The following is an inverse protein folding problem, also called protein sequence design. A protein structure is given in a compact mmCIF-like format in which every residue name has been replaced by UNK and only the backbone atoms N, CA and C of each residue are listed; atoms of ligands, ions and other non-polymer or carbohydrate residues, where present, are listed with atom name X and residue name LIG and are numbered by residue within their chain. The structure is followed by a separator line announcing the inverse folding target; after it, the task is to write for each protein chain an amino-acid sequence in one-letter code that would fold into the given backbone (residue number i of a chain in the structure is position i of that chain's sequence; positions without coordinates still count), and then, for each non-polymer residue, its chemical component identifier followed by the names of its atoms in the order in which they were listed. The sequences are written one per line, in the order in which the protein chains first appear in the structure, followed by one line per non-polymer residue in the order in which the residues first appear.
data_IF_088000044842
#
_entry.id   IF_088000044842
#
_cell.length_a   1.000
_cell.length_b   1.000
_cell.length_c   1.000
_cell.angle_alpha   90.00
_cell.angle_beta   90.00
_cell.angle_gamma   90.00
#
_symmetry.space_group_name_H-M   'P 1'
#
loop_
_entity.id
_entity.type
_entity.pdbx_description
1 polymer ?
#
# COMPACT_ATOMS: atom_id res chain seq x y z
N UNK A 1 -12.56 -4.06 12.21
CA UNK A 1 -11.45 -5.13 12.11
C UNK A 1 -12.53 -5.71 10.41
N UNK A 2 -11.21 -6.09 9.39
CA UNK A 2 -11.76 -6.65 8.27
C UNK A 2 -11.04 -8.01 8.04
N UNK A 3 -10.32 -8.75 8.49
CA UNK A 3 -9.86 -10.21 9.10
C UNK A 3 -8.75 -10.11 7.78
N UNK A 4 -8.20 -9.11 7.19
CA UNK A 4 -7.30 -9.13 6.28
C UNK A 4 -6.09 -10.23 5.99
N UNK A 5 -5.41 -10.67 7.17
CA UNK A 5 -5.02 -11.33 7.59
C UNK A 5 -5.07 -12.65 8.33
N UNK A 6 -6.22 -12.63 8.52
CA UNK A 6 -7.44 -13.72 9.03
C UNK A 6 -7.22 -15.55 8.28
N UNK A 7 -6.28 -16.47 8.88
CA UNK A 7 -5.74 -17.56 8.12
C UNK A 7 -4.96 -17.75 7.06
N UNK A 8 -4.13 -16.20 7.66
CA UNK A 8 -2.66 -16.24 6.48
C UNK A 8 -1.47 -16.35 7.20
N UNK A 9 -1.29 -16.98 8.74
CA UNK A 9 0.18 -17.38 9.29
C UNK A 9 1.06 -18.01 8.58
N UNK A 10 0.59 -18.96 7.28
CA UNK A 10 1.46 -19.92 6.83
C UNK A 10 2.15 -19.02 5.82
N UNK A 11 1.51 -18.23 4.99
CA UNK A 11 2.12 -16.90 3.27
C UNK A 11 2.51 -16.12 4.54
N UNK A 12 2.16 -15.46 5.54
CA UNK A 12 3.15 -14.62 6.80
C UNK A 12 4.74 -15.40 6.58
N UNK A 13 4.41 -16.29 7.59
CA UNK A 13 5.76 -17.25 7.70
C UNK A 13 6.62 -17.39 6.81
N UNK A 14 6.09 -17.78 5.68
CA UNK A 14 6.84 -18.52 4.32
C UNK A 14 6.78 -17.29 3.38
N UNK A 15 6.88 -15.74 4.14
CA UNK A 15 6.90 -14.85 3.16
C UNK A 15 6.46 -15.05 1.82
N UNK A 16 4.96 -15.51 1.48
CA UNK A 16 4.30 -15.92 0.46
C UNK A 16 3.06 -14.34 -0.50
N UNK A 17 3.33 -13.49 -1.13
CA UNK A 17 2.49 -12.87 -1.49
C UNK A 17 1.23 -13.68 -1.28
N UNK A 18 0.01 -12.81 -0.97
CA UNK A 18 -1.64 -12.64 -1.07
C UNK A 18 -1.94 -11.76 -1.40
N UNK A 19 -3.65 -11.99 -2.48
CA UNK A 19 -4.09 -11.11 -2.52
C UNK A 19 -5.84 -11.36 -1.83
N UNK A 20 -6.51 -9.97 -1.42
CA UNK A 20 -8.19 -10.05 -1.41
C UNK A 20 -8.48 -8.96 -1.90
N UNK A 21 -9.71 -8.70 -1.21
CA UNK A 21 -10.43 -7.52 -1.71
C UNK A 21 -11.62 -7.07 -0.11
N UNK A 22 -11.15 -6.32 -0.01
CA UNK A 22 -12.82 -5.49 0.96
C UNK A 22 -13.73 -5.69 0.64
N UNK A 23 -14.79 -6.05 1.22
CA UNK A 23 -16.18 -5.75 0.78
C UNK A 23 -16.81 -4.63 0.57
N UNK A 24 -17.48 -5.16 -1.02
CA UNK A 24 -18.27 -3.60 -1.43
C UNK A 24 -18.75 -2.55 -0.94
N UNK A 25 -18.45 -1.21 -0.91
CA UNK A 25 -18.98 -0.30 -0.47
C UNK A 25 -17.91 0.57 1.13
N UNK A 26 -17.10 -1.05 1.46
CA UNK A 26 -16.30 -0.51 2.39
C UNK A 26 -15.12 0.83 2.47
N UNK A 27 -14.78 1.03 0.73
CA UNK A 27 -14.42 2.05 0.65
C UNK A 27 -14.76 3.07 0.09
N UNK A 28 -15.30 4.59 1.01
CA UNK A 28 -16.23 5.54 0.43
C UNK A 28 -15.10 6.67 0.60
N UNK A 29 -14.20 6.41 0.38
CA UNK A 29 -13.08 7.64 0.13
C UNK A 29 -12.92 7.99 -1.26
N UNK A 30 -13.28 9.30 -1.55
CA UNK A 30 -13.48 9.89 -2.81
C UNK A 30 -12.60 10.99 -2.95
N UNK A 31 -12.21 11.73 -4.19
CA UNK A 31 -11.37 13.12 -4.63
C UNK A 31 -11.79 13.92 -3.61
N UNK A 32 -12.52 14.33 -3.39
CA UNK A 32 -12.83 15.57 -2.50
C UNK A 32 -12.33 15.17 -0.69
N UNK A 33 -12.73 13.66 -0.29
CA UNK A 33 -11.80 13.55 0.65
C UNK A 33 -10.58 13.60 0.70
N UNK A 34 -9.40 13.23 0.04
CA UNK A 34 -8.36 12.97 -0.44
C UNK A 34 -7.57 14.62 -0.94
N UNK A 35 -8.50 15.19 -1.84
CA UNK A 35 -7.55 16.68 -1.73
C UNK A 35 -7.56 17.46 -0.41
N UNK A 36 -8.80 17.00 0.37
CA UNK A 36 -8.87 17.91 1.52
C UNK A 36 -8.02 17.04 3.00
N UNK A 37 -7.33 16.15 2.49
CA UNK A 37 -5.82 15.29 3.37
C UNK A 37 -4.93 16.04 2.79
N UNK A 38 -4.76 15.74 1.24
CA UNK A 38 -3.39 16.43 1.00
C UNK A 38 -3.28 18.05 1.00
N UNK A 39 -4.34 19.18 1.01
CA UNK A 39 -4.04 20.29 1.14
C UNK A 39 -3.78 20.87 2.90
N UNK A 40 -4.38 19.72 3.75
CA UNK A 40 -3.96 19.81 5.11
C UNK A 40 -2.90 19.09 5.81
N UNK A 41 -2.20 18.37 5.22
CA UNK A 41 -0.75 17.26 5.16
C UNK A 41 0.44 18.07 5.12
N UNK A 42 1.17 17.96 6.42
CA UNK A 42 2.63 19.03 7.16
C UNK A 42 2.92 18.95 5.62
N UNK A 43 3.93 19.72 5.28
CA UNK A 43 4.93 19.83 4.25
C UNK A 43 5.90 19.20 3.84
N UNK A 44 6.72 19.16 5.23
CA UNK A 44 7.73 17.82 5.19
C UNK A 44 7.55 16.63 5.12
N UNK A 45 6.21 16.23 4.99
CA UNK A 45 5.87 14.60 4.70
C UNK A 45 5.38 14.54 3.02
N UNK A 46 5.34 15.93 2.16
CA UNK A 46 4.83 15.60 1.20
C UNK A 46 6.34 15.77 0.17
N UNK A 47 5.89 14.17 -0.72
CA UNK A 47 6.95 14.12 -1.57
C UNK A 47 6.61 14.13 -3.13
N UNK A 48 6.51 15.58 -3.85
CA UNK A 48 6.09 15.79 -4.57
C UNK A 48 6.61 15.81 -5.96
N UNK A 49 6.38 15.23 -7.25
CA UNK A 49 7.39 14.87 -8.54
C UNK A 49 6.16 15.54 -9.11
N UNK A 50 6.22 16.81 -9.85
CA UNK A 50 5.62 17.59 -11.02
C UNK A 50 6.09 17.13 -12.17
N UNK A 51 7.39 16.46 -12.28
CA UNK A 51 7.46 15.93 -14.12
C UNK A 51 7.31 14.61 -14.05
N UNK A 52 6.80 14.07 -12.51
CA UNK A 52 6.02 12.57 -13.04
C UNK A 52 4.66 12.51 -13.00
N UNK A 53 4.27 13.79 -12.54
CA UNK A 53 2.59 13.54 -12.00
C UNK A 53 1.94 13.12 -10.88
N UNK A 54 3.06 13.00 -9.85
CA UNK A 54 2.72 12.12 -8.83
C UNK A 54 2.90 13.30 -7.38
N UNK A 55 2.31 12.56 -6.10
CA UNK A 55 2.13 13.29 -4.58
C UNK A 55 2.23 12.02 -3.99
N UNK A 56 3.21 11.52 -2.92
CA UNK A 56 3.19 10.77 -1.81
C UNK A 56 2.78 11.74 -0.23
N UNK A 57 1.97 11.42 0.11
CA UNK A 57 1.49 11.63 1.45
C UNK A 57 2.21 10.81 2.80
N UNK A 58 3.69 11.18 3.21
CA UNK A 58 3.78 10.45 3.76
C UNK A 58 3.45 10.42 5.65
N UNK A 59 3.04 9.44 5.95
CA UNK A 59 2.68 9.19 7.79
C UNK A 59 1.46 9.93 7.82
N UNK A 60 0.31 9.70 6.95
CA UNK A 60 -0.84 10.07 6.75
C UNK A 60 -1.87 9.38 7.75
N UNK A 61 -1.62 8.03 8.13
CA UNK A 61 -2.74 7.15 9.04
C UNK A 61 -2.98 7.74 9.86
N UNK A 62 -1.93 9.01 10.24
CA UNK A 62 -2.14 9.31 12.29
C UNK A 62 -2.59 10.75 12.08
N UNK A 63 -2.84 11.25 10.85
CA UNK A 63 -4.23 12.51 10.97
C UNK A 63 -5.11 12.61 11.19
N UNK A 64 -5.79 13.90 11.23
CA UNK A 64 -7.04 13.83 11.60
C UNK A 64 -8.04 13.69 10.33
N UNK A 65 -7.51 14.19 9.37
CA UNK A 65 -7.97 13.95 8.21
C UNK A 65 -7.71 12.40 7.46
N UNK A 66 -7.19 11.28 8.16
CA UNK A 66 -7.21 10.21 7.67
C UNK A 66 -8.09 9.37 7.24
N UNK A 67 -8.59 8.47 6.57
CA UNK A 67 -9.75 8.08 6.63
C UNK A 67 -9.65 6.52 7.60
N UNK A 68 -10.97 6.21 8.22
CA UNK A 68 -10.90 5.62 9.16
C UNK A 68 -10.76 3.75 8.89
N UNK A 69 -10.69 3.43 7.86
CA UNK A 69 -10.38 2.40 7.29
C UNK A 69 -8.86 2.08 6.97
N UNK A 70 -8.22 3.41 7.10
CA UNK A 70 -6.21 2.78 6.74
C UNK A 70 -5.99 2.95 7.91
N UNK A 71 -7.00 3.39 8.97
CA UNK A 71 -6.43 3.13 10.89
C UNK A 71 -6.64 1.61 10.89
N UNK A 72 -7.68 1.34 10.95
CA UNK A 72 -8.19 -0.16 10.88
C UNK A 72 -7.09 -1.19 10.25
N UNK A 73 -6.69 -0.74 9.20
CA UNK A 73 -5.94 -1.52 8.61
C UNK A 73 -4.47 -1.59 9.16
N UNK A 74 -3.66 -0.73 10.11
CA UNK A 74 -2.63 -0.59 10.58
C UNK A 74 -3.15 -1.16 11.92
N UNK A 75 -4.06 -0.83 12.28
CA UNK A 75 -4.36 -1.91 13.83
C UNK A 75 -4.37 -3.37 13.77
N UNK A 76 -4.97 -3.86 12.51
CA UNK A 76 -4.50 -5.11 11.72
C UNK A 76 -3.45 -5.78 11.56
N UNK A 77 -2.65 -4.56 10.82
CA UNK A 77 -1.25 -4.92 10.95
C UNK A 77 -0.55 -5.25 12.15
N UNK A 78 -0.53 -4.38 13.01
CA UNK A 78 0.09 -4.06 14.19
C UNK A 78 0.24 -5.33 15.13
N UNK A 79 -1.09 -5.63 15.41
CA UNK A 79 -1.76 -6.96 15.51
C UNK A 79 -0.77 -8.29 15.29
N UNK A 80 -0.96 -8.36 13.78
CA UNK A 80 -0.85 -9.57 13.09
C UNK A 80 0.64 -9.63 12.94
N UNK A 81 1.60 -9.06 12.71
CA UNK A 81 2.71 -8.60 12.48
C UNK A 81 3.62 -8.75 14.28
N UNK A 82 3.01 -8.38 15.17
CA UNK A 82 4.08 -8.60 16.57
C UNK A 82 3.62 -9.81 16.90
N UNK A 83 2.49 -10.24 16.79
CA UNK A 83 2.01 -12.00 16.60
C UNK A 83 3.34 -12.87 16.52
N UNK A 84 3.95 -12.02 14.96
CA UNK A 84 4.79 -13.10 14.06
C UNK A 84 6.31 -12.58 14.47
N UNK A 85 6.51 -11.44 16.03
CA UNK A 85 7.65 -11.28 16.18
C UNK A 85 8.83 -10.17 15.50
N UNK A 86 7.98 -9.96 14.28
CA UNK A 86 8.79 -8.97 12.97
C UNK A 86 8.68 -7.64 13.18
N UNK A 87 7.94 -6.86 13.82
CA UNK A 87 7.17 -5.78 13.75
C UNK A 87 8.44 -4.92 14.68
N UNK A 88 8.76 -3.44 14.22
CA UNK A 88 9.55 -3.01 14.48
C UNK A 88 8.46 -1.31 14.83
N UNK A 89 8.22 -1.24 12.97
CA UNK A 89 7.13 -0.21 12.94
C UNK A 89 6.56 -0.14 11.86
N UNK A 90 5.49 0.17 11.64
CA UNK A 90 4.47 0.40 10.60
C UNK A 90 4.47 1.85 10.02
N UNK A 91 5.24 1.78 8.84
CA UNK A 91 5.06 3.51 8.12
C UNK A 91 4.00 2.90 6.71
N UNK A 92 3.64 4.13 6.26
CA UNK A 92 3.03 4.54 5.43
C UNK A 92 2.61 5.69 4.44
N UNK A 93 2.20 5.58 3.62
CA UNK A 93 2.06 6.96 2.16
C UNK A 93 0.90 6.49 1.19
N UNK A 94 0.52 7.40 1.14
CA UNK A 94 -0.79 7.72 0.36
C UNK A 94 -0.11 8.64 -1.20
N UNK A 95 -0.05 7.32 -2.19
CA UNK A 95 0.43 7.74 -3.90
C UNK A 95 -0.39 8.33 -4.08
N UNK A 96 -0.70 9.58 -5.32
CA UNK A 96 -1.47 9.75 -5.88
C UNK A 96 -0.94 10.04 -7.10
N UNK A 97 -1.23 9.96 -8.60
CA UNK A 97 -1.33 10.22 -9.67
C UNK A 97 -1.90 10.38 -10.96
N UNK A 98 -1.58 11.77 -10.91
CA UNK A 98 -2.57 12.30 -11.63
C UNK A 98 -2.51 11.95 -13.25
N UNK A 99 -3.58 11.42 -14.01
CA UNK A 99 -3.37 11.02 -15.54
C UNK A 99 -2.55 9.73 -15.75
N UNK A 100 -3.34 8.77 -16.71
CA UNK A 100 -2.18 8.09 -17.17
C UNK A 100 -0.92 8.25 -17.67
N UNK A 101 -0.19 9.54 -17.64
CA UNK A 101 1.13 9.44 -17.53
C UNK A 101 1.73 10.18 -16.22
N UNK A 102 1.09 9.80 -15.06
CA UNK A 102 1.98 9.56 -13.91
C UNK A 102 2.50 8.40 -13.85
N UNK A 103 3.54 8.44 -13.73
CA UNK A 103 5.08 7.76 -13.32
C UNK A 103 4.62 7.04 -12.07
N UNK A 104 5.30 5.24 -12.22
CA UNK A 104 5.22 4.82 -11.43
C UNK A 104 6.45 3.92 -11.20
N UNK A 105 6.82 3.23 -9.90
CA UNK A 105 7.98 3.04 -10.00
C UNK A 105 8.14 1.64 -11.12
N UNK A 106 9.34 1.14 -11.40
CA UNK A 106 9.55 0.33 -12.49
C UNK A 106 9.48 -1.25 -11.51
N UNK A 107 9.13 -2.37 -12.25
CA UNK A 107 9.87 -3.71 -11.31
C UNK A 107 10.91 -3.85 -10.98
N UNK A 108 10.83 -3.41 -9.44
CA UNK A 108 11.62 -3.47 -8.40
C UNK A 108 10.60 -4.86 -6.62
N UNK A 109 11.85 -4.63 -5.79
CA UNK A 109 11.20 -5.52 -4.98
C UNK A 109 11.63 -3.67 -3.51
N UNK A 110 10.97 -3.82 -2.49
CA UNK A 110 11.27 -3.46 -0.88
C UNK A 110 11.90 -3.97 0.25
N UNK A 111 12.77 -3.53 1.01
CA UNK A 111 13.62 -3.78 1.64
C UNK A 111 12.13 -4.30 2.59
N UNK A 112 11.05 -4.05 2.45
CA UNK A 112 10.16 -3.97 3.71
C UNK A 112 8.74 -4.90 3.36
N UNK A 113 8.11 -5.52 4.31
CA UNK A 113 6.83 -6.16 3.78
C UNK A 113 6.00 -5.09 3.57
N UNK A 114 5.18 -4.88 2.11
CA UNK A 114 4.32 -4.18 2.12
C UNK A 114 3.06 -4.86 1.43
N UNK A 115 2.18 -3.70 2.81
CA UNK A 115 0.51 -4.15 2.25
C UNK A 115 -0.15 -3.05 1.28
N UNK A 116 -0.44 -2.90 0.22
CA UNK A 116 -0.97 -2.13 -0.77
C UNK A 116 -2.02 -2.72 -0.91
N UNK A 117 -3.51 -0.73 -1.00
CA UNK A 117 -4.33 -1.23 -1.27
C UNK A 117 -4.79 -0.13 -2.03
N UNK A 118 -5.62 -0.63 -3.39
CA UNK A 118 -6.13 0.72 -3.72
C UNK A 118 -7.30 0.81 -3.37
N UNK A 119 -7.58 2.44 -3.22
CA UNK A 119 -8.52 3.44 -3.31
C UNK A 119 -9.24 4.16 -4.28
N UNK A 120 -8.53 4.87 -4.66
CA UNK A 120 -9.55 5.43 -5.94
C UNK A 120 -8.92 5.24 -7.09
N UNK A 121 -9.85 4.95 -8.68
CA UNK A 121 -9.17 4.95 -9.74
C UNK A 121 -8.72 2.99 -9.82
N UNK A 122 -8.33 2.63 -10.93
CA UNK A 122 -8.08 1.72 -11.31
C UNK A 122 -6.43 1.45 -11.92
N UNK A 123 -5.61 0.49 -11.16
CA UNK A 123 -3.85 0.43 -11.47
C UNK A 123 -3.67 -1.07 -12.15
N UNK A 124 -2.78 -0.87 -13.24
CA UNK A 124 -2.62 -2.78 -13.35
C UNK A 124 -1.78 -3.43 -12.07
N UNK A 125 -1.13 -4.39 -11.93
CA UNK A 125 -0.58 -4.44 -11.06
C UNK A 125 0.30 -6.03 -11.41
N UNK A 126 1.65 -6.00 -11.37
CA UNK A 126 1.89 -7.43 -10.98
C UNK A 126 2.64 -7.70 -10.33
N UNK A 127 2.83 -9.16 -9.46
CA UNK A 127 3.80 -9.34 -8.74
C UNK A 127 4.09 -10.81 -8.48
N UNK A 128 5.10 -10.88 -8.44
CA UNK A 128 6.38 -12.00 -8.55
C UNK A 128 5.50 -13.73 -7.81
N UNK A 129 5.73 -14.51 -8.51
CA UNK A 129 4.90 -15.91 -7.38
C UNK A 129 3.04 -15.53 -7.20
N UNK A 130 2.35 -14.35 -7.77
CA UNK A 130 1.23 -14.46 -7.10
C UNK A 130 0.47 -13.76 -8.75
N UNK A 131 1.19 -13.09 -9.48
CA UNK A 131 0.97 -13.14 -10.73
C UNK A 131 1.34 -12.84 -11.78
N UNK A 132 1.73 -13.95 -12.62
CA UNK A 132 3.09 -13.48 -13.77
C UNK A 132 2.43 -12.60 -15.03
N UNK A 133 1.32 -12.25 -15.49
CA UNK A 133 1.17 -10.94 -16.27
C UNK A 133 -0.15 -9.95 -14.82
N UNK A 134 0.07 -8.97 -15.26
CA UNK A 134 -0.67 -7.68 -15.44
C UNK A 134 -1.99 -8.03 -15.03
N UNK A 135 -2.51 -7.80 -13.74
CA UNK A 135 -3.68 -7.62 -13.22
C UNK A 135 -4.63 -6.25 -12.86
N UNK A 136 -6.00 -5.88 -13.41
CA UNK A 136 -6.63 -4.63 -12.12
C UNK A 136 -6.73 -4.67 -11.03
N UNK A 137 -6.38 -4.06 -10.68
CA UNK A 137 -6.51 -3.73 -9.12
C UNK A 137 -7.50 -2.75 -9.10
N UNK A 138 -8.76 -2.67 -8.53
CA UNK A 138 -9.50 -1.62 -8.14
C UNK A 138 -10.24 -1.41 -6.63
N UNK A 139 -10.90 -0.16 -6.09
CA UNK A 139 -10.95 0.41 -4.93
C UNK A 139 -11.25 -0.85 -4.22
N UNK A 140 -10.57 -0.74 -2.94
CA UNK A 140 -10.72 -2.08 -2.22
C UNK A 140 -10.14 -3.31 -1.88
N UNK A 141 -9.58 -3.74 -3.40
CA UNK A 141 -8.22 -4.61 -3.89
C UNK A 141 -7.06 -4.03 -2.68
N UNK A 142 -6.73 -5.87 -2.23
CA UNK A 142 -5.44 -5.53 -1.61
C UNK A 142 -3.98 -6.37 -2.01
N UNK A 143 -3.10 -5.86 -1.54
CA UNK A 143 -2.09 -7.21 -2.20
C UNK A 143 -1.46 -7.58 -0.75
N UNK A 144 -0.93 -8.29 -0.30
CA UNK A 144 0.27 -8.34 0.70
C UNK A 144 1.75 -9.04 -0.14
N UNK A 145 3.11 -7.59 -0.14
CA UNK A 145 4.20 -7.86 -0.90
C UNK A 145 5.09 -8.32 0.31
N UNK A 146 5.82 -9.38 0.26
CA UNK A 146 6.60 -9.52 1.23
C UNK A 146 7.86 -8.93 0.75
N UNK A 147 8.77 -8.78 1.52
CA UNK A 147 10.21 -7.98 1.58
C UNK A 147 10.85 -9.14 0.35
N UNK A 148 11.88 -8.20 -0.63
CA UNK A 148 12.17 -8.90 -1.37
C UNK A 148 11.58 -9.28 -2.75
N UNK A 149 9.99 -9.62 -2.65
CA UNK A 149 9.38 -10.00 -3.53
C UNK A 149 9.32 -8.57 -4.91
N UNK A 150 9.13 -9.34 -5.90
CA UNK A 150 8.86 -8.10 -6.96
C UNK A 150 8.06 -7.78 -7.51
N UNK A 151 7.61 -6.77 -7.72
CA UNK A 151 6.38 -5.98 -7.89
C UNK A 151 6.39 -4.49 -8.98
N UNK A 152 5.77 -4.46 -9.58
CA UNK A 152 5.34 -3.00 -10.48
C UNK A 152 3.85 -2.86 -10.48
N UNK A 153 3.62 -1.54 -10.25
CA UNK A 153 2.11 -1.07 -10.59
C UNK A 153 2.40 0.09 -12.28
N UNK A 154 0.93 -0.20 -12.24
CA UNK A 154 1.10 0.69 -14.07
C UNK A 154 -0.09 1.35 -13.77
N UNK A 155 0.37 2.31 -14.33
CA UNK A 155 -0.60 3.38 -14.14
C UNK A 155 -1.57 3.32 -15.09
N UNK A 156 -3.01 4.19 -15.14
CA UNK A 156 -3.88 3.93 -16.40
C UNK A 156 -4.59 5.46 -16.22
N UNK A 157 -4.88 5.64 -14.92
CA UNK A 157 -5.55 6.82 -14.83
C UNK A 157 -5.25 7.79 -13.56
N UNK A 158 -5.84 8.68 -13.18
CA UNK A 158 -5.74 9.12 -12.07
C UNK A 158 -6.14 8.35 -10.90
N UNK A 159 -5.65 7.81 -9.67
CA UNK A 159 -5.70 6.91 -8.79
C UNK A 159 -4.98 7.41 -7.70
N UNK A 160 -5.17 6.69 -6.61
CA UNK A 160 -5.04 6.88 -5.52
C UNK A 160 -4.59 5.13 -4.87
N UNK A 161 -3.41 4.62 -4.17
CA UNK A 161 -3.24 3.43 -3.41
C UNK A 161 -2.39 4.10 -2.09
N UNK A 162 -2.95 3.25 -1.38
CA UNK A 162 -2.36 3.42 0.20
C UNK A 162 -1.44 2.01 0.38
N UNK A 163 0.10 2.82 0.96
CA UNK A 163 0.97 1.75 0.97
C UNK A 163 1.36 1.75 2.32
N UNK A 164 1.25 0.29 3.06
CA UNK A 164 2.04 0.73 4.76
C UNK A 164 3.04 -0.81 4.72
N UNK A 165 4.10 0.11 4.66
CA UNK A 165 5.36 -0.85 5.04
C UNK A 165 5.60 -1.59 6.38
N UNK A 166 5.79 -2.90 6.78
CA UNK A 166 6.29 -3.27 7.95
C UNK A 166 7.82 -3.23 8.03
N UNK A 167 8.06 -2.52 8.60
CA UNK A 167 9.95 -2.31 9.28
C UNK A 167 10.05 -3.49 10.03
N UNK A 168 10.86 -4.30 9.64
CA UNK A 168 11.16 -5.56 10.77
C UNK A 168 12.75 -5.68 10.58
N UNK A 169 13.77 -6.55 11.45
CA UNK A 169 15.19 -6.80 11.61
C UNK A 169 15.50 -7.00 9.99
N UNK A 170 16.59 -5.75 9.58
CA UNK A 170 17.27 -6.01 8.33
C UNK A 170 18.01 -7.54 8.27
N UNK A 171 17.68 -8.72 7.78
CA UNK A 171 18.52 -9.62 7.16
C UNK A 171 19.21 -9.07 5.81
N UNK A 172 20.43 -8.52 6.09
CA UNK A 172 20.69 -7.82 4.81
C UNK A 172 20.47 -9.10 3.42
N UNK A 173 20.74 -10.45 3.90
CA UNK A 173 20.50 -11.21 3.05
C UNK A 173 19.70 -11.57 2.30
N UNK A 174 18.39 -10.94 2.97
CA UNK A 174 17.37 -11.22 1.81
C UNK A 174 17.05 -9.54 0.74
N UNK A 175 18.34 -8.53 0.66
CA UNK A 175 18.22 -7.55 -0.33
C UNK A 175 19.15 -7.48 -1.16
N UNK A 176 19.76 -8.66 -1.03
CA UNK A 176 21.00 -8.97 -2.31
C UNK A 176 20.62 -10.38 -3.28
#
# INVERSE_FOLDING_TARGET
MFGIFEGRDEEIATKTPFKGSLPEGTITWDWDDHLHMMDTHPDEHIDANSKKFRIGLNNFHSRPSAPEFAKHVVEEMSETFSLHGDLRKITNIAFTGFGKESDSYPWHKDSMDVFLMQVIGTVGLKVEGLFDEEVDFKPGDYVWIPRGTHHQVFPRRSRVSFSFGVEGDPDPSTYF
#
